data_IF_049551912716
#
_entry.id   IF_049551912716
#
_cell.length_a   1.000
_cell.length_b   1.000
_cell.length_c   1.000
_cell.angle_alpha   90.00
_cell.angle_beta   90.00
_cell.angle_gamma   90.00
#
_symmetry.space_group_name_H-M   'P 1'
#
loop_
_entity.id
_entity.type
_entity.pdbx_description
1 polymer ?
#
# COMPACT_ATOMS: atom_id res chain seq x y z
N UNK A 1 -12.89 29.36 -6.94
CA UNK A 1 -12.21 28.99 -5.50
C UNK A 1 -13.00 29.27 -4.73
N UNK A 2 -13.62 28.39 -3.69
CA UNK A 2 -14.65 28.25 -2.98
C UNK A 2 -14.12 28.45 -1.51
N UNK A 3 -14.84 29.23 -0.40
CA UNK A 3 -14.84 30.24 0.74
C UNK A 3 -14.18 29.24 1.62
N UNK A 4 -14.19 27.75 1.42
CA UNK A 4 -13.39 26.83 2.04
C UNK A 4 -11.74 26.65 2.02
N UNK A 5 -11.43 26.73 0.21
CA UNK A 5 -10.22 26.67 -0.40
C UNK A 5 -9.62 28.46 -0.16
N UNK A 6 -10.40 29.28 -0.13
CA UNK A 6 -10.26 30.78 0.43
C UNK A 6 -9.68 30.88 1.97
N UNK A 7 -10.12 29.81 2.86
CA UNK A 7 -9.88 30.40 3.98
C UNK A 7 -8.64 29.17 4.42
N UNK A 8 -8.77 27.97 4.03
CA UNK A 8 -7.02 27.25 3.34
C UNK A 8 -6.23 28.08 3.46
N UNK A 9 -6.21 28.48 2.33
CA UNK A 9 -5.27 29.74 1.81
C UNK A 9 -4.92 30.60 2.07
N UNK A 10 -5.57 30.98 3.68
CA UNK A 10 -5.46 32.48 4.34
C UNK A 10 -4.66 32.10 5.96
N UNK A 11 -5.08 30.42 5.97
CA UNK A 11 -4.40 29.78 7.81
C UNK A 11 -3.27 29.37 7.24
N UNK A 12 -2.68 28.84 6.07
CA UNK A 12 -1.47 27.66 5.79
C UNK A 12 -0.72 28.78 6.01
N UNK A 13 0.61 28.54 6.14
CA UNK A 13 2.38 28.94 6.09
C UNK A 13 2.57 28.93 4.23
N UNK A 14 2.81 29.38 3.35
CA UNK A 14 3.68 29.27 2.11
C UNK A 14 4.60 29.47 2.39
N UNK A 15 5.59 28.50 1.46
CA UNK A 15 6.81 28.33 1.10
C UNK A 15 7.25 29.39 0.02
N UNK A 16 8.35 30.72 0.38
CA UNK A 16 8.40 31.74 -0.46
C UNK A 16 8.62 31.03 -2.16
N UNK A 17 8.75 29.80 -2.52
CA UNK A 17 8.98 29.21 -3.66
C UNK A 17 7.09 29.28 -4.76
N UNK A 18 6.40 29.22 -3.37
CA UNK A 18 4.39 29.73 -4.23
C UNK A 18 4.40 30.84 -4.81
N UNK A 19 5.35 31.91 -4.04
CA UNK A 19 4.97 33.20 -5.10
C UNK A 19 5.19 32.98 -6.75
N UNK A 20 6.63 32.19 -6.90
CA UNK A 20 6.80 32.08 -7.98
C UNK A 20 5.98 31.10 -8.90
N UNK A 21 5.33 31.89 -10.13
CA UNK A 21 4.69 30.92 -11.10
C UNK A 21 5.26 30.05 -11.85
N UNK A 22 5.08 28.77 -12.26
CA UNK A 22 5.64 27.96 -12.97
C UNK A 22 4.84 27.78 -14.32
N UNK A 23 5.51 28.66 -15.73
CA UNK A 23 5.31 28.12 -17.03
C UNK A 23 4.92 26.83 -17.19
N UNK A 24 4.15 26.11 -17.45
CA UNK A 24 4.37 24.35 -17.92
C UNK A 24 4.74 23.85 -19.14
N UNK A 25 5.11 24.94 -20.45
CA UNK A 25 5.34 25.38 -21.35
C UNK A 25 7.01 25.13 -21.40
N UNK A 26 7.73 25.29 -20.38
CA UNK A 26 9.16 25.24 -20.21
C UNK A 26 9.51 24.49 -19.11
N UNK A 27 8.35 23.27 -18.78
CA UNK A 27 8.80 21.85 -17.78
C UNK A 27 8.47 20.44 -19.18
N UNK A 28 9.15 20.23 -18.77
CA UNK A 28 9.68 18.53 -19.66
C UNK A 28 8.63 18.23 -18.60
N UNK A 29 7.26 17.73 -18.89
CA UNK A 29 6.51 17.34 -17.99
C UNK A 29 6.40 16.15 -18.13
N UNK A 30 6.95 15.35 -18.77
CA UNK A 30 7.04 13.59 -18.87
C UNK A 30 8.17 13.45 -18.09
N UNK A 31 9.35 13.88 -17.51
CA UNK A 31 10.40 13.65 -16.53
C UNK A 31 9.29 14.21 -15.31
N UNK A 32 8.34 15.25 -15.07
CA UNK A 32 7.72 15.46 -14.04
C UNK A 32 6.67 14.35 -13.57
N UNK A 33 6.19 13.92 -14.11
CA UNK A 33 5.45 12.57 -14.47
C UNK A 33 6.29 11.11 -13.57
N UNK A 34 7.31 11.18 -14.33
CA UNK A 34 8.06 10.13 -13.68
C UNK A 34 8.79 10.76 -12.53
N UNK A 35 8.75 11.40 -12.09
CA UNK A 35 9.60 11.97 -10.55
C UNK A 35 8.11 11.77 -9.59
N UNK A 36 6.81 12.61 -10.52
CA UNK A 36 5.72 12.04 -9.29
C UNK A 36 5.12 10.78 -8.76
N UNK A 37 5.29 9.63 -9.75
CA UNK A 37 4.90 8.33 -9.76
C UNK A 37 5.85 8.32 -8.77
N UNK A 38 7.05 8.15 -9.22
CA UNK A 38 7.84 7.74 -7.65
C UNK A 38 7.46 8.26 -6.80
N UNK A 39 7.57 9.48 -6.54
CA UNK A 39 7.27 10.21 -5.58
C UNK A 39 6.22 9.71 -4.41
N UNK A 40 4.87 9.45 -5.43
CA UNK A 40 3.95 9.35 -4.48
C UNK A 40 3.89 7.74 -4.47
N UNK A 41 4.48 6.72 -4.96
CA UNK A 41 4.40 5.38 -4.95
C UNK A 41 5.39 4.97 -3.01
N UNK A 42 6.43 6.38 -3.06
CA UNK A 42 7.68 6.16 -2.09
C UNK A 42 6.39 6.60 -0.26
N UNK A 43 5.85 7.53 -0.73
CA UNK A 43 4.91 7.94 0.13
C UNK A 43 3.93 7.45 0.80
N UNK A 44 3.41 6.74 -0.18
CA UNK A 44 2.11 5.23 -0.21
C UNK A 44 2.56 4.27 0.10
N UNK A 45 3.49 3.71 0.26
CA UNK A 45 4.32 2.69 -0.11
C UNK A 45 3.48 1.54 -1.28
N UNK A 46 2.70 2.07 -2.04
CA UNK A 46 1.72 1.65 -3.34
C UNK A 46 1.56 2.31 -4.26
N UNK A 47 1.56 1.96 -5.43
CA UNK A 47 1.24 2.75 -7.01
C UNK A 47 -0.27 3.35 -6.91
N UNK A 48 -0.34 4.82 -6.93
CA UNK A 48 -1.35 5.14 -6.61
C UNK A 48 -2.03 5.80 -7.96
N UNK A 49 -2.30 5.17 -8.90
CA UNK A 49 -2.37 5.97 -10.11
C UNK A 49 -3.34 6.66 -10.15
N UNK A 50 -4.54 6.24 -8.97
CA UNK A 50 -5.58 7.36 -9.36
C UNK A 50 -5.48 9.08 -8.96
N UNK A 51 -4.25 8.82 -7.69
CA UNK A 51 -3.87 10.18 -7.35
C UNK A 51 -2.57 10.89 -8.42
N UNK A 52 -2.12 9.61 -8.98
CA UNK A 52 -1.07 9.67 -10.16
C UNK A 52 -1.72 10.54 -11.37
N UNK A 53 -2.57 10.34 -11.54
CA UNK A 53 -3.74 10.87 -12.55
C UNK A 53 -4.36 12.40 -12.05
N UNK A 54 -4.65 12.18 -11.26
CA UNK A 54 -5.74 13.43 -10.56
C UNK A 54 -4.24 14.59 -10.22
N UNK A 55 -3.00 14.55 -10.29
CA UNK A 55 -1.92 15.26 -10.10
C UNK A 55 -1.92 15.71 -11.61
N UNK A 56 -1.61 14.96 -12.37
CA UNK A 56 -1.18 14.91 -13.81
C UNK A 56 -2.54 15.79 -14.71
N UNK A 57 -3.62 15.57 -14.32
CA UNK A 57 -4.77 16.49 -14.94
C UNK A 57 -4.54 17.86 -14.13
N UNK A 58 -4.47 17.83 -12.70
CA UNK A 58 -4.36 19.56 -12.23
C UNK A 58 -3.10 20.00 -12.88
N UNK A 59 -1.85 19.54 -13.26
CA UNK A 59 -0.95 20.11 -13.93
C UNK A 59 -0.99 20.09 -15.21
N UNK A 60 -1.83 19.99 -15.94
CA UNK A 60 -2.18 19.53 -17.08
C UNK A 60 -3.41 20.73 -17.78
N UNK A 61 -4.26 21.53 -16.59
CA UNK A 61 -5.77 21.93 -16.74
C UNK A 61 -5.10 23.07 -17.08
N UNK A 62 -4.26 23.57 -16.90
CA UNK A 62 -3.94 25.17 -16.43
C UNK A 62 -2.19 25.59 -17.17
N UNK A 63 -2.29 26.24 -17.70
CA UNK A 63 -0.65 26.88 -18.16
C UNK A 63 -0.04 27.47 -17.08
N UNK A 64 -0.46 28.30 -16.43
CA UNK A 64 0.53 28.26 -15.36
C UNK A 64 -0.43 28.14 -13.75
N UNK A 65 -0.45 26.70 -13.20
CA UNK A 65 -1.21 26.27 -12.14
C UNK A 65 -0.92 26.60 -10.69
N UNK A 66 -1.99 26.88 -9.79
CA UNK A 66 -1.90 27.76 -8.89
C UNK A 66 -1.09 26.36 -7.53
N UNK A 67 -0.09 27.07 -6.69
CA UNK A 67 0.82 25.71 -6.34
C UNK A 67 -0.83 25.22 -4.94
N UNK A 68 -1.11 26.35 -3.95
CA UNK A 68 -2.03 26.53 -3.06
C UNK A 68 -3.48 25.49 -3.74
N UNK A 69 -3.72 25.86 -4.59
CA UNK A 69 -5.16 24.99 -5.49
C UNK A 69 -4.48 23.19 -5.57
N UNK A 70 -3.35 23.11 -5.92
CA UNK A 70 -2.73 21.94 -5.68
C UNK A 70 -2.97 21.09 -4.34
N UNK A 71 -2.22 22.10 -3.74
CA UNK A 71 -1.84 21.32 -2.06
C UNK A 71 -2.94 21.62 -1.83
N UNK A 72 -3.91 22.18 -1.42
CA UNK A 72 -5.07 21.95 -1.29
C UNK A 72 -6.24 20.89 -1.64
N UNK A 73 -6.10 20.84 -2.84
CA UNK A 73 -6.46 19.45 -3.50
C UNK A 73 -6.24 17.80 -2.68
N UNK A 74 -4.16 18.03 -2.85
CA UNK A 74 -3.78 16.66 -2.15
C UNK A 74 -3.82 16.79 -0.92
N UNK A 75 -4.08 17.53 0.13
CA UNK A 75 -4.66 17.44 1.61
C UNK A 75 -5.10 15.94 2.02
N UNK A 76 -6.10 16.04 1.70
CA UNK A 76 -6.84 14.64 1.47
C UNK A 76 -6.61 13.53 1.20
N UNK A 77 -5.19 13.68 0.80
CA UNK A 77 -4.53 12.27 -0.10
C UNK A 77 -3.39 12.10 0.98
N UNK A 78 -2.34 12.81 0.98
CA UNK A 78 -0.92 12.65 0.99
C UNK A 78 -0.73 13.17 2.80
N UNK A 79 -1.90 13.43 3.81
CA UNK A 79 -2.40 14.25 4.64
C UNK A 79 -1.41 15.26 5.12
N UNK A 80 0.03 14.76 6.52
CA UNK A 80 0.75 15.03 6.59
C UNK A 80 2.24 15.80 5.33
N UNK A 81 2.09 14.67 5.20
CA UNK A 81 3.32 14.80 3.70
C UNK A 81 2.96 15.50 2.73
N UNK A 82 1.90 16.24 2.30
CA UNK A 82 1.38 16.78 0.94
C UNK A 82 2.32 18.39 0.99
N UNK A 83 1.92 18.78 2.25
CA UNK A 83 2.88 20.44 2.40
C UNK A 83 4.50 20.02 1.64
N UNK A 84 5.19 18.70 1.87
CA UNK A 84 6.53 18.91 1.99
C UNK A 84 6.67 17.90 0.52
N UNK A 85 5.58 16.98 -0.12
CA UNK A 85 5.84 17.14 -1.69
C UNK A 85 5.07 18.18 -2.48
N UNK A 86 4.21 18.83 -2.33
CA UNK A 86 3.78 20.30 -3.02
C UNK A 86 5.07 20.94 -2.93
N UNK A 87 5.73 21.02 -1.54
CA UNK A 87 7.34 22.21 -2.23
C UNK A 87 8.30 21.53 -2.83
N UNK A 88 8.75 20.52 -2.81
CA UNK A 88 9.57 19.62 -3.19
C UNK A 88 9.02 19.82 -4.70
N UNK A 89 7.88 19.25 -5.02
CA UNK A 89 7.14 19.55 -6.56
C UNK A 89 7.62 20.89 -7.13
N UNK A 90 6.96 21.43 -6.28
CA UNK A 90 7.53 23.21 -6.58
C UNK A 90 8.65 24.04 -7.23
N UNK A 91 9.61 23.01 -6.03
CA UNK A 91 11.15 23.39 -6.18
C UNK A 91 11.48 23.08 -7.75
N UNK A 92 11.27 21.59 -7.73
CA UNK A 92 12.01 21.27 -9.21
C UNK A 92 10.96 21.90 -10.12
N UNK A 93 9.69 21.93 -10.40
CA UNK A 93 9.35 22.59 -11.59
C UNK A 93 9.94 24.13 -11.66
N UNK A 94 10.36 24.83 -10.63
CA UNK A 94 10.80 26.47 -10.82
C UNK A 94 11.97 26.04 -11.11
N UNK A 95 13.37 24.65 -11.01
CA UNK A 95 14.10 24.84 -11.74
C UNK A 95 14.07 24.23 -13.07
N UNK A 96 12.97 23.34 -13.55
CA UNK A 96 13.35 23.03 -14.99
C UNK A 96 12.86 24.54 -15.86
N UNK A 97 12.02 25.47 -15.36
CA UNK A 97 11.49 26.26 -16.08
C UNK A 97 12.80 27.26 -16.60
N UNK A 98 13.81 26.74 -15.34
CA UNK A 98 15.47 27.87 -15.37
C UNK A 98 15.89 27.24 -16.86
N UNK A 99 15.90 26.01 -16.99
CA UNK A 99 16.30 25.22 -17.96
C UNK A 99 16.17 25.37 -19.19
N UNK A 100 17.30 25.47 -20.23
CA UNK A 100 16.67 25.60 -21.63
C UNK A 100 16.04 24.10 -22.32
N UNK A 101 16.48 22.95 -21.00
CA UNK A 101 15.93 21.81 -21.72
C UNK A 101 14.72 21.41 -20.96
N UNK A 102 14.41 22.30 -20.00
CA UNK A 102 13.09 21.94 -19.55
C UNK A 102 12.83 21.08 -17.86
N UNK A 103 14.14 20.79 -17.98
CA UNK A 103 14.15 19.74 -16.93
C UNK A 103 15.15 20.26 -15.72
N UNK A 104 14.96 19.54 -14.17
CA UNK A 104 15.51 20.39 -13.34
C UNK A 104 16.66 19.89 -12.85
N UNK A 105 17.56 20.21 -12.55
CA UNK A 105 19.03 20.50 -12.26
C UNK A 105 19.34 18.95 -11.03
N UNK A 106 18.29 19.41 -9.80
CA UNK A 106 18.33 18.15 -9.26
C UNK A 106 18.33 16.64 -9.78
N UNK A 107 17.06 16.31 -10.60
CA UNK A 107 16.49 15.01 -11.38
C UNK A 107 18.36 14.68 -12.39
N UNK A 108 18.68 15.52 -12.74
CA UNK A 108 20.03 15.30 -13.78
C UNK A 108 20.94 14.90 -12.85
N UNK A 109 21.36 15.70 -11.77
CA UNK A 109 22.10 15.27 -10.77
C UNK A 109 22.38 13.94 -10.22
N UNK A 110 20.43 13.52 -9.82
CA UNK A 110 20.44 12.57 -8.67
C UNK A 110 20.68 11.50 -9.70
N UNK A 111 20.05 11.00 -11.02
CA UNK A 111 20.50 9.67 -12.41
C UNK A 111 21.56 10.01 -12.62
N UNK A 112 22.13 10.72 -12.46
CA UNK A 112 24.06 10.99 -13.04
C UNK A 112 24.88 10.20 -11.46
N UNK A 113 24.17 10.54 -10.67
CA UNK A 113 24.74 9.95 -9.32
C UNK A 113 24.30 8.08 -8.92
N UNK A 114 22.61 8.12 -9.40
CA UNK A 114 22.50 6.82 -9.32
C UNK A 114 22.81 5.67 -10.75
N UNK A 115 23.17 6.01 -11.72
CA UNK A 115 24.35 5.50 -13.02
C UNK A 115 25.95 5.15 -12.18
N UNK A 116 26.54 6.56 -11.36
CA UNK A 116 27.67 6.24 -10.96
C UNK A 116 27.95 4.64 -9.90
N UNK A 117 26.56 4.78 -8.74
CA UNK A 117 26.24 4.00 -8.52
C UNK A 117 26.05 2.39 -8.73
N UNK A 118 25.28 2.39 -9.86
CA UNK A 118 25.09 1.25 -10.79
C UNK A 118 26.06 0.67 -11.50
N UNK A 119 26.99 1.71 -11.96
CA UNK A 119 28.37 0.82 -12.56
C UNK A 119 29.58 0.89 -11.33
N UNK A 120 29.66 1.46 -10.23
CA UNK A 120 30.59 0.67 -9.13
C UNK A 120 29.86 -0.37 -8.70
N UNK A 121 28.68 -0.67 -8.60
CA UNK A 121 28.01 -2.05 -7.70
C UNK A 121 28.10 -3.10 -9.40
N UNK A 122 27.65 -2.79 -10.38
CA UNK A 122 27.99 -3.69 -11.77
C UNK A 122 29.59 -4.29 -11.64
N UNK A 123 30.57 -3.08 -11.83
CA UNK A 123 31.84 -3.71 -11.63
C UNK A 123 32.51 -4.28 -10.11
N UNK A 124 32.02 -3.90 -8.94
CA UNK A 124 31.55 -4.82 -8.28
C UNK A 124 31.64 -6.58 -8.35
N UNK A 125 30.40 -6.14 -8.91
CA UNK A 125 30.23 -7.99 -8.97
C UNK A 125 30.47 -8.59 -9.69
N UNK A 126 30.89 -7.79 -11.52
CA UNK A 126 31.71 -8.46 -12.28
C UNK A 126 33.28 -8.80 -11.90
N UNK A 127 33.78 -7.89 -11.29
CA UNK A 127 34.81 -8.52 -10.40
C UNK A 127 34.97 -9.56 -9.09
N UNK A 128 33.55 -10.06 -8.54
CA UNK A 128 33.48 -10.93 -7.55
C UNK A 128 33.38 -11.97 -8.68
N UNK A 129 32.55 -11.96 -9.75
CA UNK A 129 32.19 -13.07 -10.45
C UNK A 129 33.67 -13.36 -11.70
N UNK A 130 34.40 -12.84 -11.47
CA UNK A 130 35.58 -13.30 -11.95
C UNK A 130 36.72 -13.93 -11.11
N UNK A 131 36.52 -13.75 -9.89
CA UNK A 131 37.59 -14.25 -8.79
C UNK A 131 36.61 -15.76 -8.23
N UNK A 132 35.17 -15.25 -8.04
CA UNK A 132 34.48 -16.83 -7.99
C UNK A 132 34.78 -17.87 -9.28
N UNK A 133 34.46 -17.67 -10.53
CA UNK A 133 35.06 -18.69 -11.99
C UNK A 133 35.84 -18.63 -11.40
N UNK A 134 37.43 -17.72 -10.86
CA UNK A 134 38.50 -18.31 -10.90
C UNK A 134 38.86 -19.64 -9.88
N UNK A 135 38.17 -19.33 -8.67
CA UNK A 135 38.17 -20.09 -7.37
C UNK A 135 37.41 -21.87 -7.95
N UNK A 136 36.08 -21.47 -8.75
CA UNK A 136 35.71 -22.40 -9.49
C UNK A 136 36.22 -23.29 -10.39
N UNK A 137 37.06 -22.48 -10.92
CA UNK A 137 38.32 -23.12 -12.44
C UNK A 137 39.45 -23.94 -11.69
N UNK A 138 39.22 -23.83 -10.35
CA UNK A 138 40.63 -24.26 -9.35
C UNK A 138 40.10 -25.25 -8.50
N UNK A 139 38.50 -25.35 -8.41
CA UNK A 139 37.69 -26.46 -7.83
C UNK A 139 37.56 -27.79 -8.23
N UNK A 140 37.06 -27.22 -9.92
CA UNK A 140 36.72 -28.28 -10.86
C UNK A 140 37.89 -29.13 -11.48
N UNK A 141 39.16 -29.07 -11.04
CA UNK A 141 40.56 -29.33 -11.15
C UNK A 141 40.61 -30.88 -9.92
N UNK A 142 40.17 -30.47 -8.82
CA UNK A 142 40.24 -31.35 -7.83
C UNK A 142 38.61 -32.25 -7.23
N UNK A 143 38.02 -32.42 -8.19
CA UNK A 143 36.78 -33.01 -7.96
C UNK A 143 36.21 -33.82 -9.04
N UNK A 144 36.37 -34.99 -9.57
CA UNK A 144 35.87 -35.46 -10.55
C UNK A 144 34.85 -37.15 -10.79
N UNK A 145 34.16 -37.37 -9.61
CA UNK A 145 33.16 -39.06 -10.04
C UNK A 145 31.48 -38.63 -9.61
N UNK A 146 31.51 -38.82 -10.50
CA UNK A 146 30.17 -40.07 -10.23
C UNK A 146 28.11 -39.34 -9.85
N UNK A 147 27.68 -38.78 -10.79
CA UNK A 147 25.94 -39.09 -11.49
C UNK A 147 25.34 -39.97 -10.60
N UNK A 148 23.99 -39.33 -11.00
CA UNK A 148 22.92 -40.37 -10.94
C UNK A 148 22.59 -41.32 -9.92
N UNK A 149 20.60 -41.32 -9.94
CA UNK A 149 19.58 -41.09 -10.69
C UNK A 149 18.31 -41.70 -9.59
N UNK A 150 17.26 -40.85 -10.37
CA UNK A 150 15.58 -41.33 -10.37
C UNK A 150 14.86 -41.34 -9.12
N UNK A 151 13.70 -41.89 -8.95
CA UNK A 151 12.31 -41.65 -9.96
C UNK A 151 11.01 -41.85 -8.96
N UNK A 152 10.04 -40.48 -10.00
CA UNK A 152 8.66 -40.60 -9.69
C UNK A 152 7.51 -40.62 -8.33
N UNK A 153 6.43 -40.94 -7.97
CA UNK A 153 4.74 -40.98 -9.16
C UNK A 153 3.87 -40.47 -8.25
N UNK A 154 2.83 -39.66 -9.22
CA UNK A 154 1.27 -39.71 -9.60
C UNK A 154 0.82 -39.33 -8.02
N UNK A 155 -0.11 -38.83 -7.20
CA UNK A 155 -2.01 -37.76 -7.91
C UNK A 155 -3.02 -38.59 -7.49
N UNK A 156 -4.56 -38.17 -7.90
CA UNK A 156 -5.02 -37.33 -8.46
C UNK A 156 -6.22 -36.84 -7.53
N UNK A 157 -6.72 -35.27 -8.30
CA UNK A 157 -8.26 -35.68 -8.75
C UNK A 157 -9.25 -35.18 -7.45
N UNK A 158 -10.31 -34.32 -7.36
CA UNK A 158 -11.84 -33.72 -7.67
C UNK A 158 -12.52 -33.44 -6.79
N UNK A 159 -13.84 -32.89 -6.60
CA UNK A 159 -14.53 -31.77 -6.38
C UNK A 159 -16.32 -31.86 -6.46
N UNK A 160 -17.29 -31.07 -6.16
CA UNK A 160 -17.52 -30.71 -5.10
C UNK A 160 -18.92 -30.66 -4.37
N UNK A 161 -20.21 -31.03 -5.01
CA UNK A 161 -21.03 -29.37 -4.73
C UNK A 161 -21.53 -28.75 -3.64
N UNK A 162 -22.97 -28.19 -3.68
CA UNK A 162 -24.12 -27.33 -3.65
C UNK A 162 -25.17 -27.28 -2.37
N UNK A 163 -26.24 -26.11 -2.79
CA UNK A 163 -26.76 -25.41 -1.39
C UNK A 163 -28.16 -25.62 -1.53
N UNK A 164 -29.21 -24.98 -0.60
CA UNK A 164 -29.58 -23.07 -0.32
C UNK A 164 -29.78 -22.59 0.86
N UNK A 165 -30.99 -21.70 1.32
CA UNK A 165 -31.31 -20.09 0.55
C UNK A 165 -30.91 -18.95 1.41
N UNK A 166 -31.14 -17.66 0.99
CA UNK A 166 -30.66 -16.90 1.90
C UNK A 166 -32.12 -15.61 2.57
N UNK A 167 -32.05 -15.58 3.57
CA UNK A 167 -32.79 -13.67 4.01
C UNK A 167 -32.30 -13.11 5.22
N UNK A 168 -32.20 -11.97 4.90
CA UNK A 168 -32.25 -11.13 6.37
C UNK A 168 -32.42 -9.91 5.16
N UNK A 169 -32.87 -8.25 6.19
CA UNK A 169 -32.69 -6.82 5.06
C UNK A 169 -31.49 -6.78 5.14
N UNK A 170 -31.39 -5.48 4.17
CA UNK A 170 -30.35 -4.80 4.00
C UNK A 170 -30.17 -3.56 5.14
N UNK A 171 -29.29 -3.62 5.62
CA UNK A 171 -28.82 -3.24 6.98
C UNK A 171 -27.98 -2.17 5.81
N UNK A 172 -27.54 -0.68 6.58
CA UNK A 172 -26.80 0.21 6.00
C UNK A 172 -25.28 -0.25 6.68
N UNK A 173 -24.62 -1.45 5.75
CA UNK A 173 -23.44 -1.39 6.08
C UNK A 173 -22.06 -0.65 5.23
N UNK A 174 -21.19 -0.70 5.31
CA UNK A 174 -20.22 -0.17 4.33
C UNK A 174 -19.80 -0.67 3.24
N UNK A 175 -20.22 -1.29 2.71
CA UNK A 175 -20.62 -1.94 1.13
C UNK A 175 -21.48 -0.78 0.87
N UNK A 176 -22.69 -0.74 1.29
CA UNK A 176 -23.93 0.25 1.10
C UNK A 176 -23.56 1.43 0.65
N UNK A 177 -22.39 1.95 1.23
CA UNK A 177 -21.97 3.30 0.62
C UNK A 177 -21.20 3.33 -0.57
N UNK A 178 -20.61 2.33 -1.03
CA UNK A 178 -19.70 2.52 -2.57
C UNK A 178 -20.94 1.50 -3.69
N UNK A 179 -22.03 1.79 -3.64
CA UNK A 179 -23.20 1.26 -4.58
C UNK A 179 -22.66 0.97 -5.88
N UNK A 180 -21.63 1.52 -6.55
CA UNK A 180 -20.99 1.33 -7.77
C UNK A 180 -20.02 0.34 -8.16
N UNK A 181 -19.00 0.29 -6.66
CA UNK A 181 -17.92 -0.92 -6.69
C UNK A 181 -18.53 -2.21 -6.36
N UNK A 182 -19.27 -2.16 -5.43
CA UNK A 182 -20.10 -2.99 -4.84
C UNK A 182 -21.52 -3.58 -4.61
N UNK A 183 -21.88 -3.58 -5.66
CA UNK A 183 -23.44 -3.53 -6.04
C UNK A 183 -24.26 -4.94 -5.84
N UNK A 184 -23.18 -5.60 -5.55
CA UNK A 184 -23.48 -7.32 -4.94
C UNK A 184 -23.91 -7.27 -3.07
N UNK A 185 -23.00 -6.24 -2.50
CA UNK A 185 -23.45 -6.01 -1.36
C UNK A 185 -21.80 -7.21 -0.78
N UNK A 186 -22.36 -7.75 0.57
CA UNK A 186 -21.10 -8.57 1.88
C UNK A 186 -21.60 -10.17 0.88
N UNK A 187 -20.11 -10.78 1.36
CA UNK A 187 -20.13 -12.56 1.02
C UNK A 187 -21.10 -13.53 2.01
N UNK A 188 -21.80 -14.15 1.69
CA UNK A 188 -21.44 -15.06 0.26
C UNK A 188 -21.93 -14.58 -1.40
N UNK A 189 -22.94 -13.02 -1.13
CA UNK A 189 -23.39 -12.86 -2.33
C UNK A 189 -22.03 -12.13 -3.28
N UNK A 190 -21.14 -11.86 -2.95
CA UNK A 190 -20.28 -11.50 -3.42
C UNK A 190 -19.24 -11.82 -3.06
N UNK A 191 -17.67 -11.97 -3.61
CA UNK A 191 -16.53 -12.44 -3.64
C UNK A 191 -16.00 -11.25 -2.43
N UNK A 192 -15.37 -11.96 -1.16
CA UNK A 192 -14.60 -11.30 -0.33
C UNK A 192 -13.42 -9.99 -0.90
N UNK A 193 -12.62 -10.36 -1.93
CA UNK A 193 -11.95 -9.47 -2.87
C UNK A 193 -12.27 -8.69 -3.49
N UNK A 194 -11.93 -7.34 -3.61
CA UNK A 194 -12.80 -5.98 -4.09
C UNK A 194 -12.23 -5.55 -4.76
N UNK A 195 -12.46 -4.86 -6.04
CA UNK A 195 -11.33 -3.83 -6.58
C UNK A 195 -11.01 -2.62 -6.70
N UNK A 196 -9.94 -2.69 -5.93
CA UNK A 196 -9.38 -1.55 -4.82
C UNK A 196 -9.31 -0.12 -5.32
N UNK A 197 -9.20 -0.06 -7.17
CA UNK A 197 -9.12 0.83 -7.88
C UNK A 197 -10.34 1.62 -7.77
N UNK A 198 -11.22 0.42 -8.19
CA UNK A 198 -12.70 1.15 -8.52
C UNK A 198 -13.28 1.77 -6.98
N UNK A 199 -13.53 1.42 -5.65
CA UNK A 199 -13.58 1.54 -4.56
C UNK A 199 -12.76 2.81 -4.13
N UNK A 200 -11.53 2.80 -4.62
CA UNK A 200 -10.86 4.09 -4.91
C UNK A 200 -11.36 5.21 -5.63
N UNK A 201 -11.78 5.11 -6.44
CA UNK A 201 -12.10 5.94 -7.57
C UNK A 201 -13.71 6.37 -7.04
N UNK A 202 -14.80 5.41 -6.73
CA UNK A 202 -16.02 5.83 -5.96
C UNK A 202 -15.76 6.82 -4.65
N UNK A 203 -14.77 6.32 -3.61
CA UNK A 203 -14.40 6.94 -2.74
C UNK A 203 -13.83 8.58 -2.89
N UNK A 204 -13.48 8.81 -3.42
CA UNK A 204 -13.02 9.73 -4.14
C UNK A 204 -14.03 11.02 -4.48
N UNK A 205 -15.11 10.15 -5.35
CA UNK A 205 -15.66 10.96 -6.09
C UNK A 205 -17.16 10.86 -4.88
N UNK A 206 -17.31 10.34 -4.04
CA UNK A 206 -18.15 10.68 -3.14
C UNK A 206 -17.52 11.60 -2.11
N UNK A 207 -16.39 11.22 -1.75
CA UNK A 207 -15.83 12.75 -0.58
C UNK A 207 -15.97 14.11 -1.17
N UNK A 208 -15.70 14.34 -2.92
CA UNK A 208 -15.52 15.53 -2.98
C UNK A 208 -17.38 15.59 -3.17
N UNK A 209 -18.41 15.14 -2.72
CA UNK A 209 -19.32 15.26 -2.72
C UNK A 209 -20.09 15.47 -1.05
N UNK A 210 -19.19 15.13 -0.18
CA UNK A 210 -19.90 15.07 1.03
C UNK A 210 -19.31 15.81 2.08
N UNK A 211 -17.88 16.56 1.55
CA UNK A 211 -17.05 17.31 2.30
C UNK A 211 -17.99 18.76 2.89
N UNK A 212 -17.57 18.64 4.20
CA UNK A 212 -18.39 19.36 5.11
C UNK A 212 -18.77 20.87 4.54
N UNK A 213 -17.15 21.36 4.24
CA UNK A 213 -18.00 23.01 3.70
C UNK A 213 -18.93 23.39 2.42
N UNK A 214 -18.90 22.19 1.89
CA UNK A 214 -20.05 22.66 0.76
C UNK A 214 -21.56 22.63 1.24
N UNK A 215 -21.64 22.35 2.48
CA UNK A 215 -23.11 22.18 3.31
C UNK A 215 -22.97 23.96 4.16
N UNK A 216 -24.13 24.05 3.90
CA UNK A 216 -24.62 25.76 5.54
C UNK A 216 -24.46 24.88 6.32
N UNK A 217 -24.20 26.39 7.08
CA UNK A 217 -23.73 25.65 8.83
C UNK A 217 -24.62 24.72 9.88
N UNK A 218 -26.36 24.59 9.19
CA UNK A 218 -26.77 23.42 10.11
C UNK A 218 -26.82 22.46 9.38
N UNK A 219 -26.13 22.11 8.45
CA UNK A 219 -25.77 20.90 7.69
C UNK A 219 -24.52 20.37 7.85
N UNK A 220 -23.97 21.68 8.23
CA UNK A 220 -22.33 21.07 8.31
C UNK A 220 -22.18 19.81 9.27
N UNK A 221 -22.68 19.21 10.39
CA UNK A 221 -22.39 18.39 11.64
C UNK A 221 -23.10 17.31 10.83
N UNK A 222 -23.59 17.47 9.98
CA UNK A 222 -24.52 16.05 9.23
C UNK A 222 -23.27 15.62 7.86
N UNK A 223 -22.96 16.61 7.75
CA UNK A 223 -21.69 16.42 6.58
C UNK A 223 -20.50 15.59 6.77
N UNK A 224 -20.31 16.31 8.00
CA UNK A 224 -18.90 15.94 9.02
C UNK A 224 -18.99 14.54 9.42
N UNK A 225 -20.11 13.62 10.13
CA UNK A 225 -20.55 12.66 10.16
C UNK A 225 -20.78 11.87 9.03
N UNK A 226 -20.90 12.07 8.09
CA UNK A 226 -21.50 11.55 6.64
C UNK A 226 -19.62 11.22 5.99
N UNK A 227 -18.55 12.02 6.02
CA UNK A 227 -17.71 12.18 5.65
C UNK A 227 -16.53 11.34 6.48
N UNK A 228 -16.79 11.40 7.82
CA UNK A 228 -15.94 10.45 9.21
C UNK A 228 -16.14 8.75 8.72
N UNK A 229 -18.28 8.61 8.46
CA UNK A 229 -18.14 7.60 7.80
C UNK A 229 -17.76 6.57 6.87
N UNK A 230 -17.90 7.63 5.74
CA UNK A 230 -17.28 7.10 4.87
C UNK A 230 -15.80 6.73 4.52
N UNK A 231 -14.83 7.46 5.25
CA UNK A 231 -13.27 7.86 5.78
C UNK A 231 -13.35 6.02 5.95
N UNK A 232 -14.12 6.03 7.45
CA UNK A 232 -13.73 4.72 8.41
C UNK A 232 -14.15 3.72 7.31
N UNK A 233 -15.30 3.79 6.71
CA UNK A 233 -16.01 2.50 5.41
C UNK A 233 -14.81 2.44 4.68
N UNK A 234 -14.10 3.79 3.76
CA UNK A 234 -12.90 3.11 2.71
C UNK A 234 -11.70 2.36 3.19
N UNK A 235 -11.31 3.00 4.60
CA UNK A 235 -10.66 2.50 5.38
C UNK A 235 -10.65 0.93 5.54
N UNK A 236 -11.71 0.63 6.18
CA UNK A 236 -12.02 -0.83 7.02
C UNK A 236 -12.31 -1.82 5.70
N UNK A 237 -12.34 -1.45 4.04
CA UNK A 237 -12.56 -2.36 3.17
C UNK A 237 -11.72 -2.19 2.42
N UNK A 238 -10.76 -0.95 2.06
CA UNK A 238 -9.46 -1.65 1.71
C UNK A 238 -8.48 -2.30 2.06
N UNK A 239 -8.37 -1.82 3.79
CA UNK A 239 -7.39 -3.20 4.05
C UNK A 239 -8.16 -5.16 4.22
N UNK A 240 -7.98 -5.81 3.64
CA UNK A 240 -8.34 -7.17 4.05
C UNK A 240 -8.51 -7.77 5.98
N UNK A 241 -7.48 -7.44 6.21
CA UNK A 241 -7.71 -7.37 7.77
C UNK A 241 -9.07 -7.10 8.37
N UNK A 242 -9.25 -5.75 8.15
CA UNK A 242 -10.30 -5.05 9.02
C UNK A 242 -11.44 -5.57 7.67
N UNK A 243 -11.32 -5.76 6.62
CA UNK A 243 -12.49 -6.08 5.88
C UNK A 243 -12.80 -7.23 6.45
N UNK A 244 -12.26 -8.59 6.91
CA UNK A 244 -12.76 -9.61 7.60
C UNK A 244 -13.14 -9.40 8.98
N UNK A 245 -12.22 -8.56 9.45
CA UNK A 245 -13.06 -8.07 10.90
C UNK A 245 -14.35 -7.87 10.92
N UNK A 246 -14.57 -6.93 10.13
CA UNK A 246 -15.88 -6.08 9.81
C UNK A 246 -17.01 -6.95 9.28
N UNK A 247 -16.52 -8.05 8.21
CA UNK A 247 -17.66 -8.78 8.26
C UNK A 247 -17.77 -10.02 8.83
N UNK A 248 -17.38 -10.46 10.14
CA UNK A 248 -17.50 -11.20 11.10
C UNK A 248 -18.54 -10.19 12.23
N UNK A 249 -18.28 -9.20 12.00
CA UNK A 249 -19.15 -8.17 12.95
C UNK A 249 -20.48 -8.03 12.55
N UNK A 250 -20.33 -7.84 11.18
CA UNK A 250 -22.14 -8.28 10.66
C UNK A 250 -22.80 -9.53 10.56
N UNK A 251 -22.16 -10.31 11.54
CA UNK A 251 -22.74 -11.80 11.45
C UNK A 251 -22.80 -11.50 13.21
N UNK A 252 -22.72 -10.81 13.87
CA UNK A 252 -22.63 -10.77 15.35
C UNK A 252 -21.23 -11.10 15.95
N UNK A 253 -20.12 -11.53 15.91
CA UNK A 253 -19.15 -12.45 15.55
C UNK A 253 -18.11 -11.20 16.29
N UNK A 254 -17.53 -11.10 17.41
CA UNK A 254 -16.16 -10.59 17.70
C UNK A 254 -15.55 -10.27 16.56
N UNK A 255 -14.73 -8.95 16.26
CA UNK A 255 -13.24 -8.73 15.56
C UNK A 255 -12.28 -8.77 16.33
N UNK A 256 -11.16 -9.99 15.84
CA UNK A 256 -10.04 -10.29 16.28
C UNK A 256 -9.22 -10.12 15.41
N UNK A 257 -9.68 -8.87 14.33
CA UNK A 257 -8.60 -7.85 13.94
C UNK A 257 -7.89 -6.70 14.76
N UNK A 258 -8.14 -6.37 15.82
CA UNK A 258 -8.28 -5.57 16.87
C UNK A 258 -8.04 -5.87 17.94
N UNK A 259 -8.43 -7.27 18.22
CA UNK A 259 -8.15 -7.51 19.66
C UNK A 259 -6.56 -8.30 19.68
N UNK A 260 -5.90 -7.69 20.55
CA UNK A 260 -4.74 -7.99 20.85
C UNK A 260 -4.72 -9.13 22.11
N UNK A 261 -5.57 -9.04 22.75
CA UNK A 261 -6.24 -9.94 23.51
C UNK A 261 -6.48 -11.57 23.45
N UNK A 262 -7.35 -11.69 22.15
CA UNK A 262 -8.02 -12.47 21.34
C UNK A 262 -6.85 -13.48 20.55
N UNK A 263 -6.18 -14.92 21.39
CA UNK A 263 -5.56 -15.74 21.20
C UNK A 263 -6.32 -17.16 20.37
N UNK A 264 -5.82 -17.16 19.32
CA UNK A 264 -5.66 -18.52 18.38
C UNK A 264 -5.15 -19.69 19.47
N UNK A 265 -5.88 -20.85 19.40
CA UNK A 265 -5.43 -21.83 20.53
C UNK A 265 -4.91 -23.00 19.70
N UNK A 266 -3.83 -22.52 18.48
CA UNK A 266 -3.23 -23.20 17.30
C UNK A 266 -1.78 -23.03 17.98
N UNK A 267 -1.58 -24.38 18.74
CA UNK A 267 0.25 -24.20 18.97
C UNK A 267 1.44 -24.73 17.78
N UNK A 268 0.68 -24.89 16.58
CA UNK A 268 1.41 -25.17 15.67
C UNK A 268 1.71 -23.92 14.93
N UNK A 269 0.56 -22.80 14.39
CA UNK A 269 0.74 -21.57 14.14
C UNK A 269 1.35 -20.96 15.07
N UNK A 270 1.67 -20.62 16.61
CA UNK A 270 2.55 -20.07 17.41
C UNK A 270 3.64 -20.38 17.27
N UNK A 271 3.99 -21.99 17.46
CA UNK A 271 5.12 -22.25 16.96
C UNK A 271 6.59 -21.65 15.55
N UNK A 272 5.54 -21.34 14.64
CA UNK A 272 5.86 -20.66 13.57
C UNK A 272 6.32 -19.54 13.63
N UNK A 273 5.17 -18.92 14.29
CA UNK A 273 5.33 -17.30 14.04
C UNK A 273 6.28 -17.24 15.38
N UNK A 274 6.50 -17.74 16.45
CA UNK A 274 7.45 -17.33 17.44
C UNK A 274 9.16 -17.49 17.22
N UNK A 275 9.13 -18.78 15.77
CA UNK A 275 10.40 -19.10 15.45
C UNK A 275 10.39 -17.75 14.60
N UNK A 276 9.93 -17.68 13.49
CA UNK A 276 9.96 -16.21 12.47
C UNK A 276 10.52 -15.21 13.35
N UNK A 277 9.83 -14.66 14.89
CA UNK A 277 10.47 -13.91 15.16
C UNK A 277 11.71 -13.96 15.95
N UNK A 278 11.77 -14.80 16.41
CA UNK A 278 13.46 -15.11 17.17
C UNK A 278 14.38 -15.31 15.66
N UNK A 279 14.23 -15.90 14.31
CA UNK A 279 14.99 -15.51 13.24
C UNK A 279 15.08 -14.26 12.80
N UNK A 280 14.08 -13.09 13.50
CA UNK A 280 14.11 -11.82 13.09
C UNK A 280 14.94 -11.16 13.88
N UNK A 281 14.79 -11.33 15.26
CA UNK A 281 15.63 -10.72 16.30
C UNK A 281 17.38 -10.94 16.09
N UNK A 282 17.58 -12.13 15.58
CA UNK A 282 18.86 -13.01 15.52
C UNK A 282 19.20 -12.40 14.20
N UNK A 283 18.63 -12.37 13.48
CA UNK A 283 18.89 -11.45 11.86
C UNK A 283 19.97 -10.35 12.10
N UNK A 284 21.15 -10.32 11.37
CA UNK A 284 22.50 -9.97 11.14
C UNK A 284 22.57 -8.82 9.73
N UNK A 285 21.86 -9.73 8.86
CA UNK A 285 21.94 -9.00 7.61
C UNK A 285 20.70 -8.77 6.91
N UNK A 286 20.36 -8.11 6.38
CA UNK A 286 19.33 -7.62 4.96
C UNK A 286 18.91 -8.54 4.41
N UNK A 287 19.64 -9.40 4.07
CA UNK A 287 19.17 -10.48 3.34
C UNK A 287 18.56 -11.78 3.90
N UNK A 288 18.99 -12.30 5.10
CA UNK A 288 17.76 -12.74 5.99
C UNK A 288 16.36 -12.22 6.29
N UNK A 289 16.73 -10.51 6.77
CA UNK A 289 15.69 -10.42 7.07
C UNK A 289 14.06 -10.07 5.43
N UNK A 290 15.03 -9.97 4.46
CA UNK A 290 14.23 -10.17 3.12
C UNK A 290 13.69 -11.63 2.72
N UNK A 291 13.86 -12.59 3.09
CA UNK A 291 13.86 -13.78 3.32
C UNK A 291 12.43 -14.47 3.99
N UNK A 292 12.82 -14.01 5.39
CA UNK A 292 11.92 -13.73 6.47
C UNK A 292 10.42 -13.27 5.86
N UNK A 293 11.18 -11.91 5.61
CA UNK A 293 9.82 -11.26 5.23
C UNK A 293 8.95 -11.87 3.60
N UNK A 294 9.91 -12.47 3.11
CA UNK A 294 8.85 -12.82 1.95
C UNK A 294 8.07 -14.28 2.49
N UNK A 295 8.80 -15.31 3.06
CA UNK A 295 7.98 -16.04 3.55
C UNK A 295 6.64 -15.68 4.52
N UNK A 296 6.77 -14.54 5.16
CA UNK A 296 5.73 -14.18 6.06
C UNK A 296 4.77 -13.90 4.86
N UNK A 297 5.24 -12.66 3.91
CA UNK A 297 3.96 -11.91 2.97
C UNK A 297 3.60 -13.59 2.23
N UNK A 298 4.43 -14.67 1.84
CA UNK A 298 3.30 -15.95 1.06
C UNK A 298 2.57 -16.57 2.11
N UNK A 299 2.50 -16.55 3.50
CA UNK A 299 1.95 -16.55 4.48
C UNK A 299 0.71 -16.14 4.76
N UNK A 300 0.73 -14.91 4.48
CA UNK A 300 -0.24 -13.66 4.63
C UNK A 300 -1.05 -13.61 3.28
N UNK A 301 0.04 -14.34 1.90
CA UNK A 301 -1.40 -14.65 0.80
C UNK A 301 -1.86 -15.63 0.71
N UNK A 302 -1.81 -16.79 1.10
CA UNK A 302 -2.12 -17.75 1.66
C UNK A 302 -3.62 -17.43 3.01
N UNK A 303 -3.14 -16.79 3.88
CA UNK A 303 -4.28 -16.93 4.51
C UNK A 303 -5.56 -15.69 3.57
N UNK A 304 -4.74 -14.68 2.63
CA UNK A 304 -6.21 -14.35 1.83
C UNK A 304 -7.07 -15.36 0.98
N UNK A 305 -6.41 -16.04 0.40
CA UNK A 305 -6.78 -17.11 -0.69
C UNK A 305 -8.05 -17.78 0.48
N UNK A 306 -7.38 -17.96 1.87
CA UNK A 306 -8.34 -18.83 2.92
C UNK A 306 -9.34 -18.53 3.24
N UNK A 307 -9.37 -16.85 3.57
CA UNK A 307 -10.17 -16.14 3.52
C UNK A 307 -11.34 -16.03 2.39
N UNK A 308 -11.06 -16.10 1.17
CA UNK A 308 -11.98 -15.56 0.22
C UNK A 308 -12.68 -17.51 0.12
N UNK A 309 -11.97 -18.28 0.05
CA UNK A 309 -12.66 -19.79 0.43
C UNK A 309 -13.70 -19.85 1.12
N UNK A 310 -13.57 -19.34 2.42
CA UNK A 310 -14.24 -19.65 3.71
C UNK A 310 -15.46 -18.80 3.23
N UNK A 311 -15.20 -17.19 2.99
CA UNK A 311 -16.68 -16.27 2.50
C UNK A 311 -17.78 -16.87 2.03
N UNK A 312 -16.77 -17.36 0.96
CA UNK A 312 -17.12 -17.83 -0.58
C UNK A 312 -18.54 -19.25 -0.12
N UNK A 313 -17.98 -19.99 1.15
CA UNK A 313 -19.29 -20.98 2.02
C UNK A 313 -19.51 -20.50 3.16
N UNK A 314 -19.41 -19.15 3.88
CA UNK A 314 -20.12 -18.76 4.66
C UNK A 314 -19.38 -19.43 6.21
N UNK A 315 -18.67 -20.09 6.14
CA UNK A 315 -18.01 -20.27 6.99
C UNK A 315 -17.38 -19.46 8.46
N UNK A 316 -18.15 -19.09 8.92
CA UNK A 316 -17.63 -17.51 10.45
C UNK A 316 -16.84 -18.07 10.88
N UNK A 317 -16.75 -19.68 11.54
CA UNK A 317 -15.92 -20.36 12.37
C UNK A 317 -14.21 -20.39 11.94
N UNK A 318 -14.20 -20.93 10.67
CA UNK A 318 -13.16 -21.02 9.77
C UNK A 318 -12.34 -19.29 9.80
N UNK A 319 -12.98 -18.25 9.55
CA UNK A 319 -13.25 -17.20 8.93
C UNK A 319 -12.27 -16.01 10.23
N UNK A 320 -12.92 -16.86 11.52
CA UNK A 320 -12.58 -16.13 12.91
C UNK A 320 -11.02 -15.95 12.89
N UNK A 321 -10.71 -17.71 13.01
CA UNK A 321 -9.83 -18.46 12.97
C UNK A 321 -8.35 -18.17 11.72
N UNK A 322 -8.62 -17.92 10.93
CA UNK A 322 -7.93 -17.32 9.57
C UNK A 322 -7.48 -15.94 9.59
N UNK A 323 -8.79 -15.03 10.32
CA UNK A 323 -8.79 -13.55 10.68
C UNK A 323 -7.12 -13.42 11.42
N UNK A 324 -7.39 -14.22 12.54
CA UNK A 324 -6.04 -14.35 13.73
C UNK A 324 -5.22 -14.97 12.96
N UNK A 325 -4.85 -16.09 12.40
CA UNK A 325 -3.73 -16.20 11.42
C UNK A 325 -3.02 -15.53 10.51
N UNK A 326 -3.99 -14.67 10.10
CA UNK A 326 -3.82 -13.23 9.63
C UNK A 326 -3.39 -12.56 9.83
N UNK A 327 -3.77 -11.90 11.05
CA UNK A 327 -2.86 -10.83 12.38
C UNK A 327 -1.52 -11.17 12.29
N UNK A 328 -1.72 -12.37 12.83
CA UNK A 328 -0.59 -13.08 13.30
C UNK A 328 1.11 -12.72 12.31
N UNK A 329 0.50 -13.28 11.16
CA UNK A 329 1.89 -13.36 9.49
C UNK A 329 1.74 -11.97 9.92
N UNK A 330 1.16 -10.95 9.27
CA UNK A 330 0.90 -9.76 9.25
C UNK A 330 2.04 -9.18 10.41
N UNK A 331 1.51 -9.16 11.39
CA UNK A 331 2.56 -8.54 12.47
C UNK A 331 4.00 -8.76 12.39
N UNK A 332 4.62 -10.31 11.56
CA UNK A 332 6.18 -10.57 11.30
C UNK A 332 6.21 -9.92 10.39
N UNK A 333 5.26 -9.96 9.15
CA UNK A 333 5.63 -8.54 8.05
C UNK A 333 6.14 -7.62 8.37
N UNK A 334 5.00 -6.68 9.61
CA UNK A 334 5.05 -5.33 10.13
C UNK A 334 6.11 -5.20 10.79
N UNK A 335 6.79 -6.75 11.77
CA UNK A 335 8.13 -6.35 12.23
C UNK A 335 9.16 -5.92 11.55
N UNK A 336 9.89 -7.18 10.17
CA UNK A 336 10.70 -7.01 9.39
C UNK A 336 10.59 -5.86 8.52
N UNK A 337 9.52 -5.36 8.43
CA UNK A 337 9.78 -3.69 7.55
C UNK A 337 10.09 -2.68 8.56
N UNK A 338 10.10 -3.13 10.04
CA UNK A 338 10.58 -2.18 11.26
C UNK A 338 11.79 -2.53 11.95
N UNK A 339 12.64 -3.24 11.24
CA UNK A 339 13.98 -3.77 11.63
C UNK A 339 15.09 -2.91 11.20
N UNK A 340 15.97 -2.68 11.90
CA UNK A 340 17.27 -1.84 11.42
C UNK A 340 18.55 -2.54 11.99
N UNK A 341 19.42 -2.43 11.19
CA UNK A 341 20.80 -3.33 11.36
C UNK A 341 21.10 -2.58 12.85
N UNK A 342 21.17 -3.78 13.73
CA UNK A 342 21.78 -3.30 15.37
C UNK A 342 21.22 -2.44 16.23
N UNK A 343 19.93 -2.40 15.71
CA UNK A 343 18.68 -1.82 17.12
C UNK A 343 18.35 -2.52 17.81
N UNK A 344 18.95 -2.25 19.30
CA UNK A 344 18.55 -3.47 20.08
C UNK A 344 16.78 -3.13 20.45
N UNK A 345 16.14 -3.56 20.55
CA UNK A 345 14.68 -3.49 20.51
C UNK A 345 14.60 -4.03 21.34
N UNK A 346 14.23 -2.74 22.64
CA UNK A 346 13.65 -2.55 24.16
C UNK A 346 12.27 -3.14 24.35
N UNK A 347 12.28 -4.49 24.84
CA UNK A 347 10.85 -4.99 25.14
C UNK A 347 10.14 -4.46 26.01
N UNK A 348 9.14 -3.57 25.52
CA UNK A 348 8.22 -3.44 26.65
C UNK A 348 7.25 -4.19 26.78
N UNK A 349 6.74 -4.69 28.22
CA UNK A 349 6.14 -6.14 28.34
C UNK A 349 4.67 -5.94 28.95
#
# INVERSE_FOLDING_TARGET
MSSAEAKYIKSQKWPPTFSKKVDMRKVNIEIMKQWITGKVSDLLKADDDVLIELIFGMLESETFPDPKKLQWSLTGFLEQDTAAFCSELWELMIDAQSQPQGVPKRLIEAKKEEMRKEKEETERLAKQQREARRQEEEKERNSSSSSSSTTSTTSTSTSPPPPPPPSSRPQKTYYTLFPNTLPHGTPPSAPFTIPLRALRSEFLTLQQRTHPDLFPPPQRKSAELASAQLNTAYTTLRDPLLRAGYLLTLRGHQDPSHDETARLDDPALMMEVLEAQEELESATGEDVVADIMHRAQARVNTSLETLESLFARDDVVGVREEVMRLRYWRGVVDAAHRWEAGAQVVLEH
#
